data_IF_296625689815
#
_entry.id   IF_296625689815
#
_cell.length_a   1.000
_cell.length_b   1.000
_cell.length_c   1.000
_cell.angle_alpha   90.00
_cell.angle_beta   90.00
_cell.angle_gamma   90.00
#
_symmetry.space_group_name_H-M   'P 1'
#
loop_
_entity.id
_entity.type
_entity.pdbx_description
1 polymer ?
#
# COMPACT_ATOMS: atom_id res chain seq x y z
N UNK A 1 -19.10 36.92 58.88
CA UNK A 1 -19.04 35.28 58.03
C UNK A 1 -20.07 35.94 57.26
N UNK A 2 -20.05 36.73 56.01
CA UNK A 2 -21.07 36.99 55.00
C UNK A 2 -20.81 37.33 53.64
N UNK A 3 -19.30 37.54 53.59
CA UNK A 3 -18.31 37.79 52.53
C UNK A 3 -17.93 36.68 51.67
N UNK A 4 -17.86 35.31 52.24
CA UNK A 4 -17.36 34.37 51.43
C UNK A 4 -18.33 33.39 50.91
N UNK A 5 -19.92 33.70 51.05
CA UNK A 5 -20.42 32.40 50.94
C UNK A 5 -20.82 32.37 49.29
N UNK A 6 -20.93 33.62 48.44
CA UNK A 6 -20.66 33.79 46.87
C UNK A 6 -19.65 33.41 46.46
N UNK A 7 -18.44 33.59 47.44
CA UNK A 7 -16.85 32.71 46.17
C UNK A 7 -17.29 31.51 46.42
N UNK A 8 -17.34 30.79 47.25
CA UNK A 8 -17.40 29.69 47.77
C UNK A 8 -18.55 29.00 46.74
N UNK A 9 -19.79 29.77 46.55
CA UNK A 9 -20.46 29.13 45.59
C UNK A 9 -20.51 29.39 43.86
N UNK A 10 -19.55 30.31 43.98
CA UNK A 10 -19.13 30.02 42.03
C UNK A 10 -17.71 29.21 41.91
N UNK A 11 -17.15 28.88 43.05
CA UNK A 11 -16.03 27.89 42.93
C UNK A 11 -16.93 26.67 42.83
N UNK A 12 -18.22 26.38 43.45
CA UNK A 12 -18.92 24.97 43.37
C UNK A 12 -19.71 24.51 41.69
N UNK A 13 -19.95 26.13 41.31
CA UNK A 13 -20.98 26.20 39.82
C UNK A 13 -19.52 25.82 38.71
N UNK A 14 -18.23 26.56 38.76
CA UNK A 14 -17.12 26.03 38.01
C UNK A 14 -16.75 24.93 37.99
N UNK A 15 -16.75 24.36 39.28
CA UNK A 15 -16.66 22.35 39.27
C UNK A 15 -17.04 22.05 38.66
N UNK A 16 -18.68 22.16 39.10
CA UNK A 16 -19.78 21.03 37.82
C UNK A 16 -19.91 21.26 36.43
N UNK A 17 -19.34 22.93 36.36
CA UNK A 17 -19.17 22.80 34.26
C UNK A 17 -17.35 22.38 34.65
N UNK A 18 -16.87 22.43 34.83
CA UNK A 18 -15.63 21.50 34.57
C UNK A 18 -15.92 19.99 34.29
N UNK A 19 -16.89 19.30 35.11
CA UNK A 19 -17.08 18.21 35.49
C UNK A 19 -17.95 17.77 34.03
N UNK A 20 -18.84 18.45 34.17
CA UNK A 20 -20.01 18.39 32.68
C UNK A 20 -19.12 18.62 31.24
N UNK A 21 -18.21 19.68 31.76
CA UNK A 21 -16.89 19.12 29.98
C UNK A 21 -16.15 17.88 30.19
N UNK A 22 -15.56 17.61 31.45
CA UNK A 22 -14.95 16.42 31.49
C UNK A 22 -15.89 14.91 30.69
N UNK A 23 -16.87 15.24 30.90
CA UNK A 23 -17.95 14.39 30.59
C UNK A 23 -18.21 13.99 29.50
N UNK A 24 -18.32 15.36 28.74
CA UNK A 24 -18.29 15.28 27.23
C UNK A 24 -16.97 15.29 26.03
N UNK A 25 -16.28 14.79 27.18
CA UNK A 25 -14.66 14.40 26.49
C UNK A 25 -14.66 12.78 26.65
N UNK A 26 -15.35 12.19 26.78
CA UNK A 26 -15.67 10.54 26.23
C UNK A 26 -16.57 10.68 25.40
N UNK A 27 -16.15 11.15 24.43
CA UNK A 27 -16.19 10.72 22.95
C UNK A 27 -15.41 9.27 22.96
N UNK A 28 -16.62 8.43 23.10
CA UNK A 28 -16.45 7.20 22.37
C UNK A 28 -15.08 7.03 20.75
N UNK A 29 -13.89 6.81 20.75
CA UNK A 29 -13.17 7.56 20.05
C UNK A 29 -13.04 5.99 18.98
N UNK A 30 -13.98 5.77 18.49
CA UNK A 30 -14.58 4.31 17.76
C UNK A 30 -13.90 4.73 16.45
N UNK A 31 -13.19 4.02 15.85
CA UNK A 31 -12.70 4.32 14.43
C UNK A 31 -13.58 4.76 13.62
N UNK A 32 -13.53 5.38 12.93
CA UNK A 32 -14.59 5.99 11.52
C UNK A 32 -14.64 5.10 10.11
N UNK A 33 -15.68 4.06 10.50
CA UNK A 33 -15.48 3.22 8.90
C UNK A 33 -15.53 3.79 8.18
N UNK A 34 -15.02 3.67 6.70
CA UNK A 34 -15.57 4.59 5.52
C UNK A 34 -16.84 4.12 4.83
N UNK A 35 -17.49 5.01 4.49
CA UNK A 35 -19.08 4.63 4.20
C UNK A 35 -19.65 3.82 3.10
N UNK A 36 -18.50 3.20 2.54
CA UNK A 36 -18.53 2.68 1.44
C UNK A 36 -17.98 0.87 1.85
N UNK A 37 -18.03 0.51 2.65
CA UNK A 37 -17.81 -0.34 3.33
C UNK A 37 -18.41 -1.00 5.00
N UNK A 38 -18.68 -2.36 4.93
CA UNK A 38 -19.29 -3.18 5.90
C UNK A 38 -18.35 -2.87 7.01
N UNK A 39 -18.81 -2.91 8.37
CA UNK A 39 -17.57 -3.23 9.53
C UNK A 39 -16.46 -4.52 8.97
N UNK A 40 -17.07 -5.34 8.41
CA UNK A 40 -16.69 -6.49 8.86
C UNK A 40 -15.41 -6.74 7.31
N UNK A 41 -15.96 -5.87 6.06
CA UNK A 41 -14.73 -5.40 5.30
C UNK A 41 -13.54 -4.48 5.70
N UNK A 42 -14.05 -4.01 6.73
CA UNK A 42 -12.83 -2.91 7.33
C UNK A 42 -11.91 -3.54 8.34
N UNK A 43 -12.36 -4.34 9.21
CA UNK A 43 -11.88 -5.29 9.86
C UNK A 43 -10.90 -6.22 9.49
N UNK A 44 -11.46 -6.69 7.70
CA UNK A 44 -10.94 -7.67 7.17
C UNK A 44 -9.49 -6.96 6.28
N UNK A 45 -10.21 -5.26 6.07
CA UNK A 45 -8.95 -4.82 5.57
C UNK A 45 -7.65 -4.52 6.10
N UNK A 46 -8.38 -4.26 7.54
CA UNK A 46 -7.18 -4.16 8.48
C UNK A 46 -5.90 -5.00 8.49
N UNK A 47 -5.91 -6.49 8.20
CA UNK A 47 -5.48 -7.30 7.91
C UNK A 47 -4.37 -6.73 7.17
N UNK A 48 -4.27 -5.84 6.36
CA UNK A 48 -3.24 -5.25 5.32
C UNK A 48 -2.65 -4.22 5.49
N UNK A 49 -2.77 -3.84 7.13
CA UNK A 49 -2.09 -2.35 7.54
C UNK A 49 -0.62 -2.03 7.49
N UNK A 50 0.20 -3.48 7.47
CA UNK A 50 1.63 -3.55 7.20
C UNK A 50 2.13 -3.30 5.66
N UNK A 51 1.19 -3.67 4.53
CA UNK A 51 1.26 -3.06 3.25
C UNK A 51 1.07 -1.65 3.04
N UNK A 52 -0.01 -1.21 3.84
CA UNK A 52 -0.37 0.26 3.90
C UNK A 52 0.63 1.11 4.33
N UNK A 53 1.03 0.57 5.53
CA UNK A 53 2.17 1.52 5.99
C UNK A 53 3.60 1.93 5.21
N UNK A 54 3.73 0.09 4.69
CA UNK A 54 4.74 0.44 3.78
C UNK A 54 4.83 1.12 2.32
N UNK A 55 3.70 1.28 1.80
CA UNK A 55 3.03 2.75 0.70
C UNK A 55 2.89 3.57 0.60
N UNK A 56 2.83 4.23 2.26
CA UNK A 56 2.28 5.51 2.52
C UNK A 56 4.35 6.26 2.18
N UNK A 57 5.14 5.20 2.44
CA UNK A 57 6.19 5.87 2.60
C UNK A 57 7.02 6.70 1.64
N UNK A 58 7.44 7.90 1.53
CA UNK A 58 8.18 8.01 0.00
C UNK A 58 9.50 7.92 -0.01
N UNK A 59 10.23 7.30 0.97
CA UNK A 59 11.36 6.84 0.61
C UNK A 59 11.31 5.30 1.41
N UNK A 60 11.51 4.16 1.26
CA UNK A 60 11.39 2.63 1.72
C UNK A 60 11.90 2.27 2.89
N UNK A 61 11.51 2.50 3.54
CA UNK A 61 11.71 2.08 5.01
C UNK A 61 11.69 -0.05 4.82
N UNK A 62 12.80 -0.41 4.71
CA UNK A 62 13.50 -1.71 4.63
C UNK A 62 13.71 -2.30 6.41
N UNK A 63 13.52 -1.61 7.52
CA UNK A 63 13.17 -2.18 8.33
C UNK A 63 12.60 -3.61 9.34
N UNK A 64 12.59 -4.09 9.31
CA UNK A 64 11.71 -5.40 9.63
C UNK A 64 11.45 -6.42 8.43
N UNK A 65 11.91 -5.97 7.30
CA UNK A 65 11.92 -6.77 6.70
C UNK A 65 12.71 -7.79 6.18
N UNK A 66 12.95 -8.83 6.10
CA UNK A 66 13.51 -9.79 5.12
C UNK A 66 14.09 -9.73 3.42
N UNK A 67 12.80 -9.50 2.46
CA UNK A 67 12.81 -9.51 1.40
C UNK A 67 12.02 -8.69 0.86
N UNK A 68 12.28 -7.58 -0.19
CA UNK A 68 11.46 -6.96 -1.02
C UNK A 68 10.72 -7.07 -2.59
N UNK A 69 10.24 -7.37 -3.10
CA UNK A 69 9.96 -7.61 -4.61
C UNK A 69 9.16 -6.80 -5.31
N UNK A 70 9.98 -5.80 -6.13
CA UNK A 70 9.22 -4.84 -6.91
C UNK A 70 9.17 -5.31 -8.35
N UNK A 71 7.85 -5.47 -8.97
CA UNK A 71 7.51 -5.86 -10.64
C UNK A 71 6.85 -5.20 -11.36
N UNK A 72 7.21 -4.86 -12.47
CA UNK A 72 6.81 -4.40 -13.57
C UNK A 72 6.44 -5.35 -14.58
N UNK A 73 4.92 -5.86 -15.23
CA UNK A 73 4.77 -6.80 -16.03
C UNK A 73 3.63 -5.99 -17.06
N UNK A 74 4.27 -5.97 -17.98
CA UNK A 74 3.79 -5.63 -19.59
C UNK A 74 3.31 -6.53 -20.69
N UNK A 75 2.10 -6.58 -20.95
CA UNK A 75 1.74 -7.35 -21.87
C UNK A 75 0.93 -6.46 -23.08
N UNK A 76 1.45 -6.12 -24.47
CA UNK A 76 1.04 -5.75 -25.11
C UNK A 76 0.74 -7.02 -26.13
N UNK A 77 -0.20 -6.78 -26.82
CA UNK A 77 -0.71 -8.29 -27.86
C UNK A 77 -0.12 -9.85 -27.34
N UNK A 78 0.78 -9.80 -28.21
CA UNK A 78 1.71 -11.06 -27.74
C UNK A 78 2.93 -10.84 -27.19
N UNK A 79 3.75 -9.53 -27.08
CA UNK A 79 4.78 -8.92 -26.80
C UNK A 79 4.66 -9.19 -25.05
N UNK A 80 5.69 -9.81 -24.22
CA UNK A 80 5.76 -10.17 -22.89
C UNK A 80 6.85 -9.36 -22.86
N UNK A 81 6.64 -8.27 -21.25
CA UNK A 81 8.03 -7.33 -20.78
C UNK A 81 7.56 -7.97 -19.52
N UNK A 82 8.83 -8.10 -18.64
CA UNK A 82 8.74 -8.11 -17.45
C UNK A 82 10.45 -7.31 -16.60
N UNK A 83 10.10 -6.77 -15.79
CA UNK A 83 10.96 -6.03 -15.06
C UNK A 83 11.08 -6.44 -13.63
N UNK A 84 11.64 -6.65 -13.16
CA UNK A 84 12.04 -7.39 -11.69
C UNK A 84 13.25 -7.01 -10.48
N UNK A 85 12.77 -6.25 -9.99
CA UNK A 85 13.98 -6.13 -8.59
C UNK A 85 13.48 -6.65 -7.58
N UNK A 86 14.39 -7.66 -7.08
CA UNK A 86 14.27 -8.69 -5.50
C UNK A 86 15.64 -7.94 -4.88
N UNK A 87 15.21 -7.22 -4.00
CA UNK A 87 16.01 -7.22 -2.95
C UNK A 87 15.91 -8.31 -1.72
N UNK A 88 17.35 -8.43 -1.12
CA UNK A 88 17.15 -9.35 0.38
C UNK A 88 18.10 -8.19 1.08
N UNK A 89 17.11 -8.10 2.26
CA UNK A 89 17.20 -7.08 3.36
C UNK A 89 18.13 -7.78 4.77
N UNK A 90 18.64 -9.18 4.45
CA UNK A 90 19.17 -9.69 5.73
C UNK A 90 20.19 -9.16 6.22
N UNK A 91 21.14 -8.60 5.28
CA UNK A 91 22.27 -8.00 5.45
C UNK A 91 22.22 -6.21 5.74
N UNK A 92 23.45 -5.65 6.18
CA UNK A 92 23.49 -4.26 6.19
C UNK A 92 23.24 -3.60 5.38
N UNK A 93 23.95 -4.16 4.08
CA UNK A 93 23.92 -3.41 2.73
C UNK A 93 22.54 -4.11 2.33
N UNK A 94 21.63 -3.72 1.90
CA UNK A 94 20.53 -3.72 0.93
C UNK A 94 21.16 -4.85 -0.67
N UNK A 95 21.05 -5.58 -1.19
CA UNK A 95 21.48 -6.32 -2.02
C UNK A 95 20.21 -6.95 -3.03
N UNK A 96 20.51 -7.54 -4.20
CA UNK A 96 19.63 -8.00 -5.34
C UNK A 96 20.09 -8.41 -6.37
N UNK A 97 18.51 -8.72 -7.10
CA UNK A 97 18.88 -8.97 -8.49
C UNK A 97 18.32 -8.16 -9.31
N UNK A 98 18.34 -7.16 -10.33
CA UNK A 98 17.65 -6.72 -11.43
C UNK A 98 17.46 -7.96 -12.80
N UNK A 99 16.10 -8.02 -12.86
CA UNK A 99 15.62 -9.47 -13.99
C UNK A 99 15.38 -8.34 -15.19
N UNK A 100 15.64 -8.24 -16.70
CA UNK A 100 14.43 -8.30 -17.20
C UNK A 100 14.45 -9.43 -18.34
N UNK A 101 12.96 -9.55 -18.66
CA UNK A 101 12.69 -10.53 -19.40
C UNK A 101 11.76 -10.01 -20.42
N UNK A 102 12.24 -10.53 -21.56
CA UNK A 102 11.11 -9.65 -22.97
C UNK A 102 10.82 -11.45 -23.68
N UNK A 103 9.67 -11.63 -24.20
CA UNK A 103 10.00 -12.71 -24.47
C UNK A 103 10.17 -13.89 -24.10
N UNK A 104 11.18 -14.81 -24.26
CA UNK A 104 12.17 -15.80 -24.10
C UNK A 104 13.72 -15.44 -23.75
N UNK A 105 13.28 -14.09 -23.72
CA UNK A 105 15.25 -13.22 -23.56
C UNK A 105 14.71 -12.87 -21.99
N UNK A 106 16.27 -13.50 -20.86
CA UNK A 106 16.05 -12.99 -19.90
C UNK A 106 17.38 -12.31 -19.53
N UNK A 107 17.62 -11.20 -18.88
CA UNK A 107 19.06 -10.24 -18.51
C UNK A 107 18.99 -10.41 -17.18
N UNK A 108 20.25 -10.66 -15.87
CA UNK A 108 19.98 -10.58 -14.58
C UNK A 108 21.11 -9.56 -14.41
N UNK A 109 21.13 -8.62 -13.76
CA UNK A 109 22.00 -7.85 -13.03
C UNK A 109 22.27 -7.44 -11.42
N UNK A 110 23.37 -7.96 -11.03
CA UNK A 110 23.36 -7.29 -9.62
C UNK A 110 23.00 -5.81 -8.99
N UNK A 111 22.21 -5.76 -8.04
CA UNK A 111 21.71 -4.75 -7.42
C UNK A 111 21.98 -4.64 -6.32
N UNK A 112 22.09 -2.85 -5.67
CA UNK A 112 22.11 -2.47 -4.35
C UNK A 112 21.31 -1.06 -3.96
N UNK A 113 20.23 -1.53 -2.99
CA UNK A 113 19.91 -0.03 -2.76
C UNK A 113 20.48 0.61 -1.73
N UNK A 114 20.43 1.79 -2.03
CA UNK A 114 20.85 3.02 -0.75
C UNK A 114 20.27 4.18 -1.40
N UNK A 115 20.20 5.01 -0.17
CA UNK A 115 19.44 6.37 -0.82
C UNK A 115 18.71 6.84 -1.12
N UNK A 116 17.22 5.67 -1.44
CA UNK A 116 16.33 5.71 -2.00
C UNK A 116 16.37 5.36 -3.90
N UNK A 117 17.56 4.14 -4.01
CA UNK A 117 18.07 4.53 -5.60
C UNK A 117 18.91 2.99 -5.63
N UNK A 118 18.26 2.75 -6.89
CA UNK A 118 19.28 1.04 -7.47
C UNK A 118 20.30 1.61 -8.05
N UNK A 119 21.55 1.29 -7.35
CA UNK A 119 22.67 1.19 -7.92
C UNK A 119 23.28 -0.57 -8.42
N UNK A 120 23.87 -0.33 -10.23
CA UNK A 120 24.04 -1.51 -11.09
C UNK A 120 24.87 -1.85 -10.60
N UNK A 121 25.49 -3.50 -10.96
CA UNK A 121 27.15 -3.61 -10.78
C UNK A 121 27.01 -4.02 -12.22
N UNK A 122 26.63 -3.66 -13.05
CA UNK A 122 27.09 -3.98 -14.42
C UNK A 122 25.89 -2.89 -15.40
N UNK A 123 26.42 -2.87 -16.68
CA UNK A 123 25.44 -1.71 -17.49
C UNK A 123 24.21 -3.09 -18.17
N UNK A 124 23.03 -2.16 -18.00
CA UNK A 124 21.81 -2.83 -18.17
C UNK A 124 21.03 -1.50 -18.76
N UNK A 125 19.84 -2.18 -19.83
CA UNK A 125 19.14 -1.22 -20.57
C UNK A 125 18.02 -1.70 -20.72
N UNK A 126 16.33 -1.56 -20.39
CA UNK A 126 16.78 -0.23 -19.43
C UNK A 126 16.67 -0.46 -18.25
N UNK A 127 17.41 0.57 -17.84
CA UNK A 127 16.61 0.57 -15.64
C UNK A 127 15.46 0.50 -15.60
N UNK A 128 15.52 -0.07 -14.25
CA UNK A 128 14.35 -0.56 -13.16
C UNK A 128 13.46 1.27 -13.40
N UNK A 129 12.11 1.06 -13.31
CA UNK A 129 11.69 2.45 -12.72
C UNK A 129 11.52 2.80 -11.32
N UNK A 130 12.18 3.72 -10.96
CA UNK A 130 12.37 4.21 -9.40
C UNK A 130 11.16 4.50 -9.04
N UNK A 131 10.42 4.62 -9.91
CA UNK A 131 8.96 5.79 -9.25
C UNK A 131 8.31 3.98 -8.77
N UNK A 132 8.39 3.15 -9.53
CA UNK A 132 7.22 2.32 -9.66
C UNK A 132 8.36 1.05 -8.51
N UNK A 133 9.82 1.42 -8.34
CA UNK A 133 10.20 0.59 -6.95
C UNK A 133 9.76 1.43 -5.84
N UNK A 134 10.01 2.88 -5.88
CA UNK A 134 9.26 3.52 -4.79
C UNK A 134 7.97 4.10 -4.49
N UNK A 135 7.23 3.10 -5.14
CA UNK A 135 5.65 3.42 -5.30
C UNK A 135 4.95 3.80 -3.70
N UNK A 136 4.39 5.54 -4.15
CA UNK A 136 3.97 5.78 -3.27
C UNK A 136 2.41 5.35 -2.90
N UNK A 137 1.60 5.41 -1.93
CA UNK A 137 0.31 5.23 -2.23
C UNK A 137 -0.06 5.52 -1.06
N UNK A 138 -1.25 6.59 -0.88
CA UNK A 138 -1.79 7.05 0.52
C UNK A 138 -2.74 6.15 0.74
N UNK A 139 -3.19 5.78 2.30
CA UNK A 139 -4.18 5.15 2.83
C UNK A 139 -5.86 5.65 2.29
N UNK A 140 -5.73 6.61 2.10
CA UNK A 140 -6.84 7.31 1.63
C UNK A 140 -6.90 7.37 -0.20
N UNK A 141 -6.41 6.68 -0.90
CA UNK A 141 -6.42 6.29 -2.18
C UNK A 141 -7.30 4.68 -1.93
N UNK A 142 -7.09 3.83 -0.69
CA UNK A 142 -7.95 2.73 -0.38
C UNK A 142 -9.23 3.03 -0.36
N UNK A 143 -9.52 3.92 0.87
CA UNK A 143 -10.46 4.53 1.71
C UNK A 143 -11.56 5.12 0.93
N UNK A 144 -10.32 5.52 -0.63
CA UNK A 144 -11.86 5.79 -1.53
C UNK A 144 -12.44 4.65 -2.92
N UNK A 145 -11.51 3.35 -2.68
CA UNK A 145 -12.19 2.48 -3.91
C UNK A 145 -13.21 1.53 -2.50
N UNK A 146 -14.18 1.28 -3.56
CA UNK A 146 -14.76 0.06 -3.21
C UNK A 146 -14.94 -1.33 -2.99
N UNK A 147 -15.44 -1.68 -1.74
CA UNK A 147 -14.41 -3.37 -2.05
C UNK A 147 -15.64 -4.27 -2.84
N UNK A 148 -15.31 -4.82 -3.83
CA UNK A 148 -15.77 -5.80 -4.74
C UNK A 148 -15.86 -7.17 -3.75
N UNK A 149 -14.80 -7.96 -3.35
CA UNK A 149 -14.68 -8.91 -2.48
C UNK A 149 -13.87 -9.15 -2.01
N UNK A 150 -14.10 -9.95 -0.20
CA UNK A 150 -13.14 -10.60 0.62
C UNK A 150 -12.55 -11.52 0.31
N UNK A 151 -11.78 -12.23 -0.20
CA UNK A 151 -11.70 -13.89 0.51
C UNK A 151 -10.70 -14.77 1.52
N UNK A 152 -11.03 -15.63 2.33
CA UNK A 152 -10.06 -16.08 3.02
C UNK A 152 -10.17 -17.30 2.94
N UNK A 153 -9.21 -17.52 2.92
CA UNK A 153 -8.71 -19.29 2.72
C UNK A 153 -9.31 -20.00 4.17
N UNK A 154 -9.74 -21.05 4.14
CA UNK A 154 -9.83 -21.91 5.06
C UNK A 154 -9.01 -23.20 5.85
N UNK A 155 -8.07 -23.21 4.55
CA UNK A 155 -6.51 -24.22 4.58
C UNK A 155 -5.36 -23.96 4.84
N UNK A 156 -5.65 -22.35 4.36
CA UNK A 156 -3.84 -21.57 4.15
C UNK A 156 -4.43 -20.27 4.89
N UNK A 157 -3.48 -19.63 5.69
CA UNK A 157 -3.59 -18.15 5.75
C UNK A 157 -3.63 -17.12 5.16
N UNK A 158 -3.95 -17.12 3.85
CA UNK A 158 -4.40 -16.82 2.57
C UNK A 158 -5.45 -15.59 2.70
N UNK A 159 -5.01 -14.25 2.61
CA UNK A 159 -6.94 -13.52 2.83
C UNK A 159 -6.21 -12.33 1.79
N UNK A 160 -7.34 -12.36 0.66
CA UNK A 160 -7.05 -11.31 -0.18
C UNK A 160 -8.46 -10.56 -0.17
N UNK A 161 -8.29 -9.10 -0.33
CA UNK A 161 -9.51 -8.05 -1.01
C UNK A 161 -9.05 -7.51 -2.16
N UNK A 162 -9.90 -7.56 -3.23
CA UNK A 162 -10.35 -6.89 -4.44
C UNK A 162 -11.00 -5.85 -3.79
N UNK A 163 -10.83 -4.62 -5.15
CA UNK A 163 -11.37 -3.35 -5.40
C UNK A 163 -12.24 -3.38 -6.10
N UNK A 164 -13.39 -2.60 -6.12
CA UNK A 164 -13.90 -2.10 -7.59
C UNK A 164 -13.20 -1.22 -8.15
N UNK A 165 -13.23 -1.80 -9.75
CA UNK A 165 -11.96 -0.85 -10.84
C UNK A 165 -12.48 0.89 -10.33
N UNK A 166 -11.30 1.16 -10.62
CA UNK A 166 -11.15 2.31 -10.27
C UNK A 166 -10.55 3.10 -12.03
N UNK A 167 -11.13 4.43 -12.16
CA UNK A 167 -11.11 4.84 -14.07
C UNK A 167 -11.29 6.27 -12.99
N UNK A 168 -10.69 6.90 -12.22
CA UNK A 168 -11.05 8.38 -11.78
C UNK A 168 -10.06 8.90 -11.15
N UNK A 169 -8.69 8.01 -10.49
CA UNK A 169 -7.92 8.03 -9.03
C UNK A 169 -7.28 9.20 -9.99
N UNK A 170 -6.02 9.71 -9.00
CA UNK A 170 -5.07 10.71 -9.40
C UNK A 170 -3.73 9.57 -9.97
N UNK A 171 -3.85 8.44 -9.09
CA UNK A 171 -2.80 7.23 -9.09
C UNK A 171 -3.21 6.32 -10.62
N UNK A 172 -4.60 6.21 -11.03
CA UNK A 172 -4.91 5.61 -12.28
C UNK A 172 -4.54 6.50 -13.47
N UNK A 173 -4.95 7.79 -13.21
CA UNK A 173 -4.92 8.56 -14.49
C UNK A 173 -3.24 8.79 -14.79
N UNK A 174 -2.48 8.91 -13.64
CA UNK A 174 -1.04 8.88 -14.15
C UNK A 174 -0.41 7.45 -14.32
N UNK A 175 -0.64 6.47 -14.12
CA UNK A 175 -0.13 5.52 -14.75
C UNK A 175 -0.71 4.73 -16.00
N UNK A 176 -2.23 5.13 -16.05
CA UNK A 176 -2.37 5.35 -17.34
C UNK A 176 -2.01 6.19 -18.67
N UNK A 177 -1.29 7.19 -17.95
CA UNK A 177 -0.48 8.30 -18.82
C UNK A 177 1.05 7.94 -19.00
N UNK A 178 1.60 7.27 -17.68
CA UNK A 178 2.88 6.76 -17.99
C UNK A 178 2.90 5.48 -18.73
N UNK A 179 1.92 4.81 -19.01
CA UNK A 179 2.25 3.37 -19.93
C UNK A 179 1.81 3.29 -21.09
N UNK A 180 0.96 4.77 -21.49
CA UNK A 180 0.20 4.98 -22.67
C UNK A 180 -1.08 3.99 -23.03
N UNK A 181 -1.54 4.04 -22.05
CA UNK A 181 -2.66 3.23 -22.05
C UNK A 181 -4.18 3.82 -22.52
N UNK A 182 -4.99 2.95 -23.35
CA UNK A 182 -5.89 3.47 -24.20
C UNK A 182 -7.41 3.50 -23.14
N UNK A 183 -8.08 4.65 -23.83
CA UNK A 183 -9.10 5.16 -22.74
C UNK A 183 -10.31 4.61 -22.08
N UNK A 184 -10.64 3.22 -22.65
CA UNK A 184 -11.27 1.94 -22.08
C UNK A 184 -10.22 1.27 -20.72
N UNK A 185 -8.89 1.50 -20.93
CA UNK A 185 -8.32 1.25 -19.20
C UNK A 185 -8.81 1.19 -18.22
N UNK A 186 -9.12 -0.14 -17.59
CA UNK A 186 -9.52 -0.28 -16.44
C UNK A 186 -8.52 -0.25 -15.34
N UNK A 187 -8.91 0.32 -14.09
CA UNK A 187 -7.91 -0.24 -12.67
C UNK A 187 -8.17 -0.94 -11.85
N UNK A 188 -7.60 -2.23 -11.36
CA UNK A 188 -8.21 -3.18 -10.43
C UNK A 188 -7.23 -3.12 -9.44
N UNK A 189 -7.13 -2.72 -8.22
CA UNK A 189 -6.40 -3.03 -7.44
C UNK A 189 -6.67 -4.49 -6.05
N UNK A 190 -5.75 -4.71 -6.17
CA UNK A 190 -6.01 -6.21 -4.73
C UNK A 190 -5.01 -6.20 -3.63
N UNK A 191 -4.98 -6.29 -2.86
CA UNK A 191 -3.98 -6.77 -1.57
C UNK A 191 -4.05 -8.01 -1.27
N UNK A 192 -3.11 -8.86 -0.71
CA UNK A 192 -3.24 -10.08 -0.41
C UNK A 192 -2.02 -10.01 0.90
N UNK A 193 -1.99 -10.85 1.87
CA UNK A 193 -1.81 -11.74 3.21
C UNK A 193 -1.77 -13.07 2.86
N UNK A 194 -0.36 -13.77 3.03
CA UNK A 194 -0.08 -15.30 2.88
C UNK A 194 1.19 -15.41 3.68
N UNK A 195 1.08 -16.85 4.54
CA UNK A 195 2.49 -17.66 5.10
C UNK A 195 2.64 -16.60 6.17
N UNK A 196 1.88 -15.99 7.14
CA UNK A 196 1.84 -15.06 8.33
C UNK A 196 2.27 -13.54 7.83
N UNK A 197 3.62 -13.85 7.09
CA UNK A 197 4.41 -12.56 6.78
C UNK A 197 4.85 -11.91 5.76
N UNK A 198 3.77 -12.29 4.59
CA UNK A 198 3.76 -12.11 2.97
C UNK A 198 2.74 -11.13 2.52
N UNK A 199 3.00 -9.91 2.34
CA UNK A 199 2.20 -9.20 1.89
C UNK A 199 1.98 -8.64 0.27
N UNK A 200 1.25 -8.62 -0.19
CA UNK A 200 1.56 -8.11 -1.75
C UNK A 200 0.31 -7.07 -2.03
N UNK A 201 0.77 -5.89 -2.80
CA UNK A 201 -0.60 -5.25 -3.26
C UNK A 201 0.02 -5.52 -5.10
N UNK A 202 -1.24 -5.78 -5.44
CA UNK A 202 -1.28 -5.56 -7.20
C UNK A 202 -2.09 -4.54 -7.85
N UNK A 203 -1.64 -3.50 -8.90
CA UNK A 203 -2.41 -2.84 -9.60
C UNK A 203 -2.40 -3.42 -10.80
N UNK A 204 -3.69 -3.35 -11.53
CA UNK A 204 -3.44 -4.10 -12.58
C UNK A 204 -4.18 -2.91 -13.65
N UNK A 205 -3.76 -2.23 -14.41
CA UNK A 205 -4.37 -1.74 -15.77
C UNK A 205 -4.18 -2.62 -16.82
N UNK A 206 -5.82 -2.78 -17.48
CA UNK A 206 -6.15 -3.70 -18.43
C UNK A 206 -7.32 -2.97 -19.36
N UNK A 207 -6.76 -3.20 -20.51
CA UNK A 207 -7.57 -2.36 -21.61
C UNK A 207 -7.39 -3.88 -22.70
N UNK A 208 -8.31 -4.02 -23.93
CA UNK A 208 -8.20 -5.22 -24.98
C UNK A 208 -6.88 -5.00 -25.60
N UNK A 209 -6.22 -4.05 -25.58
CA UNK A 209 -5.06 -4.28 -25.93
C UNK A 209 -3.66 -4.41 -25.31
N UNK A 210 -3.62 -3.86 -24.62
CA UNK A 210 -2.43 -3.66 -23.29
C UNK A 210 -2.74 -3.75 -21.84
N UNK A 211 -2.08 -4.98 -21.26
CA UNK A 211 -2.22 -4.82 -19.82
C UNK A 211 -0.81 -4.39 -19.04
N UNK A 212 -0.89 -3.79 -18.02
CA UNK A 212 0.25 -3.53 -16.72
C UNK A 212 0.02 -4.20 -15.92
N UNK A 213 0.90 -4.41 -15.03
CA UNK A 213 0.59 -5.36 -13.75
C UNK A 213 1.83 -4.70 -13.25
N UNK A 214 1.27 -3.49 -11.87
CA UNK A 214 2.51 -3.72 -11.24
C UNK A 214 2.22 -4.70 -9.34
N UNK A 215 3.27 -4.55 -9.05
CA UNK A 215 3.01 -5.23 -8.06
C UNK A 215 4.40 -5.27 -7.18
N UNK A 216 4.39 -4.80 -5.45
CA UNK A 216 5.01 -4.60 -4.99
C UNK A 216 4.65 -5.98 -3.52
N UNK A 217 6.09 -6.61 -3.62
CA UNK A 217 5.35 -8.01 -2.41
C UNK A 217 6.79 -7.67 -1.47
N UNK A 218 6.19 -7.23 -0.08
CA UNK A 218 7.32 -7.48 1.26
C UNK A 218 7.10 -8.94 1.81
N UNK A 219 8.14 -8.89 2.49
CA UNK A 219 8.25 -10.34 3.33
C UNK A 219 8.72 -9.61 4.89
N UNK A 220 8.04 -10.08 5.53
CA UNK A 220 8.76 -9.39 6.95
C UNK A 220 9.36 -10.76 7.64
N UNK A 221 10.43 -10.12 8.47
CA UNK A 221 10.70 -11.15 9.37
C UNK A 221 9.59 -11.57 10.60
N UNK A 222 10.02 -13.05 10.94
CA UNK A 222 8.92 -13.69 12.02
C UNK A 222 9.38 -13.25 13.49
#
# INVERSE_FOLDING_TARGET
MKKYKHLLWFAGLVIILVSLFSLNGCSLGGETIPKNRTKEQYEFEKTFEPMFKFLEQDKKDFTGLKAYTSRVYIKNQDEVKKYEVDLDITQADIKGDYTITIGDDKETVPVTYSNGKLNYGSEVTPLYDEEIHNLVVQRDFFTSLDVKETFKSAETELREIIYQPDNHSDLYKHLKSKYDLPEETTCIVLVNHSSSTIYRVTIQLKSNQKIVQISSVIFEKE
#
